data_IF_345642245057
#
_entry.id   IF_345642245057
#
_cell.length_a   1.000
_cell.length_b   1.000
_cell.length_c   1.000
_cell.angle_alpha   90.00
_cell.angle_beta   90.00
_cell.angle_gamma   90.00
#
_symmetry.space_group_name_H-M   'P 1'
#
loop_
_entity.id
_entity.type
_entity.pdbx_description
1 polymer ?
#
# COMPACT_ATOMS: atom_id res chain seq x y z
N UNK A 1 -15.84 70.64 2.99
CA UNK A 1 -14.69 69.91 3.11
C UNK A 1 -15.39 68.39 2.85
N UNK A 2 -14.92 67.93 1.73
CA UNK A 2 -15.33 66.86 0.45
C UNK A 2 -14.65 65.72 1.67
N UNK A 3 -15.52 64.49 2.45
CA UNK A 3 -14.98 63.48 3.04
C UNK A 3 -14.37 62.27 2.29
N UNK A 4 -13.06 62.35 2.35
CA UNK A 4 -12.35 61.43 1.67
C UNK A 4 -12.80 59.73 1.85
N UNK A 5 -13.58 59.46 0.66
CA UNK A 5 -14.45 57.54 0.60
C UNK A 5 -13.21 56.98 1.04
N UNK A 6 -12.71 56.22 2.12
CA UNK A 6 -11.68 55.12 2.34
C UNK A 6 -12.56 54.25 2.40
N UNK A 7 -13.80 53.70 2.11
CA UNK A 7 -14.75 52.62 2.39
C UNK A 7 -14.45 52.14 1.11
N UNK A 8 -14.30 52.39 -0.28
CA UNK A 8 -14.55 51.79 -1.74
C UNK A 8 -13.23 51.30 -1.52
N UNK A 9 -11.74 51.99 -1.51
CA UNK A 9 -10.69 50.81 -1.46
C UNK A 9 -10.80 49.51 -0.45
N UNK A 10 -11.56 49.65 1.35
CA UNK A 10 -11.22 48.57 1.23
C UNK A 10 -12.28 47.40 0.48
N UNK A 11 -13.19 47.83 0.26
CA UNK A 11 -13.70 46.51 -0.75
C UNK A 11 -13.27 46.20 -1.50
N UNK A 12 -12.57 47.04 -2.49
CA UNK A 12 -11.61 46.36 -3.14
C UNK A 12 -10.45 45.48 -3.03
N UNK A 13 -9.93 45.98 -1.83
CA UNK A 13 -8.46 44.82 -1.07
C UNK A 13 -9.02 43.58 -0.86
N UNK A 14 -10.48 44.09 -0.16
CA UNK A 14 -11.40 42.40 0.47
C UNK A 14 -11.66 41.32 -0.96
N UNK A 15 -12.10 42.03 -2.25
CA UNK A 15 -12.29 41.56 -3.24
C UNK A 15 -11.15 40.69 -3.75
N UNK A 16 -10.21 41.48 -3.82
CA UNK A 16 -8.88 40.72 -4.62
C UNK A 16 -7.93 39.62 -3.60
N UNK A 17 -8.19 40.02 -2.31
CA UNK A 17 -7.98 38.87 -1.19
C UNK A 17 -9.04 37.62 -1.54
N UNK A 18 -10.71 37.81 -1.23
CA UNK A 18 -11.44 36.77 -1.90
C UNK A 18 -10.82 35.81 -2.92
N UNK A 19 -10.44 36.93 -4.39
CA UNK A 19 -9.71 35.81 -5.68
C UNK A 19 -8.60 34.90 -5.06
N UNK A 20 -7.95 35.54 -4.03
CA UNK A 20 -6.44 35.05 -3.75
C UNK A 20 -6.59 33.54 -3.28
N UNK A 21 -7.65 33.99 -2.53
CA UNK A 21 -7.75 33.00 -0.90
C UNK A 21 -8.72 31.69 -1.99
N UNK A 22 -9.34 31.64 -2.72
CA UNK A 22 -9.92 31.51 -3.81
C UNK A 22 -9.52 30.52 -4.74
N UNK A 23 -8.26 31.36 -5.15
CA UNK A 23 -7.29 30.30 -6.10
C UNK A 23 -6.61 29.36 -5.55
N UNK A 24 -6.04 29.51 -4.06
CA UNK A 24 -5.05 28.81 -3.34
C UNK A 24 -6.14 27.60 -2.91
N UNK A 25 -7.60 27.86 -2.60
CA UNK A 25 -7.93 26.45 -2.41
C UNK A 25 -8.43 25.46 -3.41
N UNK A 26 -8.55 26.53 -4.65
CA UNK A 26 -8.87 25.49 -6.01
C UNK A 26 -7.47 24.76 -5.73
N UNK A 27 -6.20 25.55 -6.22
CA UNK A 27 -4.90 24.65 -6.32
C UNK A 27 -4.76 23.58 -5.20
N UNK A 28 -5.19 23.62 -3.95
CA UNK A 28 -5.09 22.58 -2.86
C UNK A 28 -5.81 21.57 -3.42
N UNK A 29 -7.23 21.54 -4.02
CA UNK A 29 -8.43 20.56 -4.24
C UNK A 29 -7.41 20.29 -5.59
N UNK A 30 -7.03 20.68 -6.14
CA UNK A 30 -6.66 19.92 -7.55
C UNK A 30 -5.32 19.29 -7.38
N UNK A 31 -4.31 19.93 -6.14
CA UNK A 31 -3.21 18.84 -5.55
C UNK A 31 -3.91 17.62 -5.33
N UNK A 32 -4.75 17.52 -4.19
CA UNK A 32 -5.43 16.36 -3.33
C UNK A 32 -6.00 15.22 -4.69
N UNK A 33 -7.17 16.16 -5.69
CA UNK A 33 -7.66 14.90 -6.53
C UNK A 33 -6.34 14.53 -7.38
N UNK A 34 -5.37 15.09 -7.32
CA UNK A 34 -4.52 14.66 -8.65
C UNK A 34 -3.68 13.18 -7.26
N UNK A 35 -3.47 13.48 -6.14
CA UNK A 35 -3.21 12.70 -5.11
C UNK A 35 -3.91 11.33 -5.06
N UNK A 36 -5.56 11.56 -5.05
CA UNK A 36 -6.16 10.19 -5.36
C UNK A 36 -6.25 9.59 -6.41
N UNK A 37 -5.90 10.16 -7.72
CA UNK A 37 -6.40 9.51 -8.85
C UNK A 37 -5.31 8.76 -8.86
N UNK A 38 -4.15 9.41 -8.45
CA UNK A 38 -2.84 8.20 -9.22
C UNK A 38 -2.73 7.02 -8.23
N UNK A 39 -3.46 7.15 -6.65
CA UNK A 39 -3.37 5.98 -5.82
C UNK A 39 -4.24 4.65 -6.59
N UNK A 40 -5.73 5.43 -7.43
CA UNK A 40 -6.82 5.06 -7.75
C UNK A 40 -5.76 3.80 -8.90
N UNK A 41 -5.26 4.42 -9.34
CA UNK A 41 -4.73 4.10 -10.60
C UNK A 41 -3.41 3.15 -10.18
N UNK A 42 -2.85 3.36 -9.16
CA UNK A 42 -1.61 2.09 -8.35
C UNK A 42 -2.97 0.95 -8.27
N UNK A 43 -3.79 0.88 -7.16
CA UNK A 43 -4.72 0.10 -6.81
C UNK A 43 -5.17 -0.28 -8.02
N UNK A 44 -5.74 -0.02 -8.96
CA UNK A 44 -6.20 -0.95 -9.57
C UNK A 44 -5.42 -1.75 -10.46
N UNK A 45 -4.27 -1.25 -10.70
CA UNK A 45 -2.79 -2.44 -11.28
C UNK A 45 -2.53 -3.42 -10.43
N UNK A 46 -2.37 -2.98 -9.04
CA UNK A 46 -2.60 -4.33 -7.84
C UNK A 46 -3.69 -5.15 -8.01
N UNK A 47 -4.80 -4.16 -7.82
CA UNK A 47 -6.21 -5.59 -8.05
C UNK A 47 -5.36 -6.51 -9.14
N UNK A 48 -5.42 -5.60 -10.87
CA UNK A 48 -5.18 -6.68 -12.10
C UNK A 48 -3.77 -7.77 -11.50
N UNK A 49 -2.93 -7.16 -11.07
CA UNK A 49 -1.98 -8.43 -10.52
C UNK A 49 -2.45 -9.31 -9.77
N UNK A 50 -3.01 -9.27 -8.50
CA UNK A 50 -3.48 -9.94 -7.46
C UNK A 50 -4.84 -10.89 -8.14
N UNK A 51 -5.52 -10.65 -9.29
CA UNK A 51 -6.69 -11.37 -10.11
C UNK A 51 -5.82 -12.56 -10.79
N UNK A 52 -4.87 -11.73 -11.93
CA UNK A 52 -3.39 -12.57 -12.35
C UNK A 52 -2.86 -13.71 -11.58
N UNK A 53 -2.62 -13.56 -10.13
CA UNK A 53 -2.47 -14.69 -9.21
C UNK A 53 -2.99 -15.39 -8.91
N UNK A 54 -4.58 -14.85 -8.42
CA UNK A 54 -5.76 -15.63 -8.02
C UNK A 54 -5.92 -16.48 -8.77
N UNK A 55 -6.16 -16.89 -10.34
CA UNK A 55 -6.61 -17.44 -11.59
C UNK A 55 -5.56 -18.63 -11.58
N UNK A 56 -4.25 -18.85 -10.70
CA UNK A 56 -3.49 -19.40 -10.60
C UNK A 56 -3.47 -20.44 -9.34
N UNK A 57 -4.55 -19.91 -8.65
CA UNK A 57 -4.80 -20.62 -7.55
C UNK A 57 -5.24 -22.44 -7.70
N UNK A 58 -5.06 -23.22 -7.61
CA UNK A 58 -5.08 -24.59 -7.65
C UNK A 58 -6.71 -24.25 -6.58
N UNK A 59 -7.53 -25.66 -6.89
CA UNK A 59 -8.86 -25.46 -6.28
C UNK A 59 -8.68 -26.69 -4.89
N UNK A 60 -8.99 -25.69 -4.01
CA UNK A 60 -8.84 -26.37 -2.68
C UNK A 60 -9.03 -25.24 -1.32
N UNK A 61 -8.65 -25.54 -0.31
CA UNK A 61 -8.72 -24.93 0.88
C UNK A 61 -9.09 -24.05 1.30
N UNK A 62 -9.27 -22.64 1.50
CA UNK A 62 -8.70 -21.19 1.79
C UNK A 62 -7.97 -21.14 2.29
N UNK A 63 -7.05 -19.76 2.20
CA UNK A 63 -5.68 -19.50 3.21
C UNK A 63 -5.60 -19.15 4.55
N UNK A 64 -7.29 -19.15 4.61
CA UNK A 64 -7.77 -19.05 6.66
C UNK A 64 -7.29 -20.81 7.07
N UNK A 65 -7.99 -21.42 5.86
CA UNK A 65 -7.73 -23.12 6.48
C UNK A 65 -6.36 -23.49 6.53
N UNK A 66 -5.93 -23.10 5.73
CA UNK A 66 -4.29 -23.45 5.64
C UNK A 66 -3.87 -22.98 6.50
N UNK A 67 -3.81 -21.36 6.86
CA UNK A 67 -2.92 -21.13 8.16
C UNK A 67 -3.50 -21.84 9.09
N UNK A 68 -4.51 -22.19 9.78
CA UNK A 68 -5.06 -23.19 10.52
C UNK A 68 -4.44 -24.31 10.85
N UNK A 69 -4.48 -25.17 9.88
CA UNK A 69 -3.32 -25.94 9.69
C UNK A 69 -2.33 -25.99 9.75
N UNK A 70 -1.55 -25.01 9.39
CA UNK A 70 0.20 -24.57 10.06
C UNK A 70 0.28 -24.16 11.24
N UNK A 71 -0.77 -23.28 11.86
CA UNK A 71 -0.50 -22.99 13.73
C UNK A 71 -1.28 -24.23 14.08
N UNK A 72 -1.85 -25.63 13.48
CA UNK A 72 -1.73 -26.59 14.07
C UNK A 72 -0.74 -27.81 14.15
N UNK A 73 -0.18 -27.31 13.90
CA UNK A 73 1.40 -27.72 13.28
C UNK A 73 1.33 -29.09 12.56
N UNK A 74 0.10 -29.20 11.46
CA UNK A 74 -0.42 -30.12 10.56
C UNK A 74 0.42 -29.96 9.47
N UNK A 75 1.03 -30.83 8.56
CA UNK A 75 1.84 -31.03 7.35
C UNK A 75 0.88 -30.42 6.31
N UNK A 76 1.18 -29.55 5.70
CA UNK A 76 0.58 -29.27 4.02
C UNK A 76 0.58 -30.50 3.32
N UNK A 77 -0.40 -30.36 2.37
CA UNK A 77 0.00 -31.09 1.20
C UNK A 77 0.84 -30.23 0.40
N UNK A 78 1.13 -30.77 -1.42
CA UNK A 78 1.82 -30.33 -2.19
C UNK A 78 1.10 -28.72 -2.65
N UNK A 79 -0.29 -29.24 -3.08
CA UNK A 79 -1.24 -28.15 -3.33
C UNK A 79 -1.81 -27.20 -2.34
N UNK A 80 -1.93 -27.30 -0.88
CA UNK A 80 -1.66 -26.91 -0.17
C UNK A 80 -0.54 -25.99 0.63
N UNK A 81 0.21 -26.20 -0.02
CA UNK A 81 1.74 -25.43 0.05
C UNK A 81 1.65 -24.68 -1.69
N UNK A 82 1.65 -24.80 -2.40
CA UNK A 82 1.32 -24.51 -3.45
C UNK A 82 0.14 -23.43 -3.30
N UNK A 83 -0.86 -23.40 -2.43
CA UNK A 83 -1.76 -22.16 -2.93
C UNK A 83 -1.50 -21.70 -1.77
N UNK A 84 -0.68 -21.81 -0.53
CA UNK A 84 0.04 -20.76 0.27
C UNK A 84 0.83 -19.79 -0.26
N UNK A 85 2.07 -20.14 -0.81
CA UNK A 85 2.65 -19.62 -1.65
C UNK A 85 1.86 -18.62 -2.56
N UNK A 86 1.04 -18.81 -3.61
CA UNK A 86 0.25 -17.90 -3.82
C UNK A 86 -0.46 -16.93 -3.02
N UNK A 87 -1.50 -17.15 -2.30
CA UNK A 87 -1.82 -16.03 -1.16
C UNK A 87 -0.32 -14.96 -0.20
N UNK A 88 0.43 -16.03 -0.28
CA UNK A 88 1.77 -14.93 -0.16
C UNK A 88 2.25 -14.11 -0.69
N UNK A 89 2.45 -14.23 -2.00
CA UNK A 89 2.71 -13.45 -3.14
C UNK A 89 1.49 -12.16 -3.39
N UNK A 90 0.59 -12.82 -3.22
CA UNK A 90 -1.26 -11.84 -3.23
C UNK A 90 -1.22 -10.56 -1.99
N UNK A 91 -0.40 -11.22 -0.61
CA UNK A 91 -0.64 -10.68 0.14
C UNK A 91 0.37 -9.18 0.22
N UNK A 92 1.71 -9.83 -0.31
CA UNK A 92 2.52 -9.13 -0.95
C UNK A 92 2.32 -7.68 -1.58
N UNK A 93 1.86 -8.22 -2.54
CA UNK A 93 1.15 -7.04 -3.36
C UNK A 93 0.06 -6.51 -2.46
N UNK A 94 -0.28 -6.33 -1.85
CA UNK A 94 -1.48 -5.80 -1.03
C UNK A 94 -0.75 -4.95 -0.05
N UNK A 95 0.60 -5.65 0.39
CA UNK A 95 1.35 -4.86 1.18
C UNK A 95 1.88 -3.74 0.51
N UNK A 96 2.36 -3.78 -0.79
CA UNK A 96 3.06 -2.73 -1.80
C UNK A 96 2.09 -2.02 -1.56
N UNK A 97 1.01 -1.99 -2.40
CA UNK A 97 -0.30 -1.21 -2.11
C UNK A 97 -0.61 -0.31 -0.82
N UNK A 98 -0.86 -0.79 0.35
CA UNK A 98 -0.59 -0.05 1.67
C UNK A 98 0.64 0.56 1.58
N UNK A 99 1.57 0.44 1.34
CA UNK A 99 2.78 1.19 1.77
C UNK A 99 2.91 2.40 0.74
N UNK A 100 2.40 2.48 -0.58
CA UNK A 100 2.46 3.43 -1.61
C UNK A 100 1.62 4.49 -0.84
N UNK A 101 -0.18 3.54 -0.10
CA UNK A 101 -0.77 4.65 -0.03
C UNK A 101 -0.68 5.38 1.54
N UNK A 102 0.40 5.06 2.07
CA UNK A 102 0.64 5.66 3.20
C UNK A 102 1.50 6.58 2.94
N UNK A 103 2.72 6.44 2.05
CA UNK A 103 3.42 7.66 1.55
C UNK A 103 2.45 8.59 0.87
N UNK A 104 1.95 8.22 0.24
CA UNK A 104 0.32 9.33 -0.21
C UNK A 104 -0.36 10.09 1.13
N UNK A 105 0.06 9.54 2.09
CA UNK A 105 -0.94 10.16 3.21
C UNK A 105 -2.09 9.93 3.47
N UNK A 106 -2.89 8.76 2.65
CA UNK A 106 -3.91 8.08 2.17
C UNK A 106 -4.47 7.00 2.78
N UNK A 107 -3.03 6.23 3.72
CA UNK A 107 -3.61 5.44 5.03
C UNK A 107 -2.73 5.53 6.30
N UNK A 108 -3.55 5.69 7.18
CA UNK A 108 -3.19 5.66 8.35
C UNK A 108 -1.69 5.14 8.96
N UNK A 109 -0.96 5.30 10.17
CA UNK A 109 -0.04 4.78 11.32
C UNK A 109 -0.25 3.49 11.48
N UNK A 110 -1.71 3.92 11.74
CA UNK A 110 -2.06 2.45 12.20
C UNK A 110 -1.99 0.90 11.92
N UNK A 111 -2.97 1.89 10.59
CA UNK A 111 -3.27 0.67 9.53
C UNK A 111 -1.66 0.01 9.02
N UNK A 112 -0.90 0.89 8.88
CA UNK A 112 0.58 1.06 8.31
C UNK A 112 1.21 0.15 9.12
N UNK A 113 1.40 0.10 10.40
CA UNK A 113 2.07 -0.44 11.43
C UNK A 113 1.78 -2.01 11.51
N UNK A 114 0.02 -2.25 11.14
CA UNK A 114 -0.47 -3.47 11.31
C UNK A 114 -0.08 -3.91 10.13
N UNK A 115 0.13 -3.40 8.70
CA UNK A 115 0.18 -4.34 7.89
C UNK A 115 1.59 -4.65 7.91
N UNK A 116 2.79 -4.05 8.58
CA UNK A 116 3.94 -4.41 8.57
C UNK A 116 4.47 -5.47 9.47
N UNK A 117 3.30 -5.20 10.49
CA UNK A 117 3.65 -6.58 11.31
C UNK A 117 2.76 -7.90 10.87
N UNK A 118 2.50 -7.50 9.57
CA UNK A 118 1.54 -8.68 8.67
C UNK A 118 2.73 -8.83 7.93
N UNK A 119 3.41 -8.42 6.76
CA UNK A 119 4.11 -8.82 6.59
C UNK A 119 5.70 -9.38 6.90
N UNK A 120 6.56 -8.55 8.22
CA UNK A 120 7.16 -9.36 9.17
C UNK A 120 6.64 -10.54 9.42
N UNK A 121 5.53 -11.08 9.78
CA UNK A 121 5.32 -12.52 9.93
C UNK A 121 4.97 -13.29 8.73
N UNK A 122 4.98 -12.89 7.71
CA UNK A 122 4.86 -13.89 6.00
C UNK A 122 6.15 -13.88 5.87
N UNK A 123 7.30 -12.78 6.05
CA UNK A 123 8.71 -13.10 5.26
C UNK A 123 9.41 -14.34 6.49
N UNK A 124 9.30 -14.21 7.58
CA UNK A 124 9.43 -15.20 8.59
C UNK A 124 8.51 -16.64 8.48
N UNK A 125 8.11 -16.47 7.63
CA UNK A 125 7.13 -18.00 8.05
C UNK A 125 8.16 -19.26 6.98
N UNK A 126 8.24 -19.72 7.96
CA UNK A 126 9.08 -21.71 6.96
C UNK A 126 8.33 -21.78 6.08
N UNK A 127 7.16 -21.73 5.70
CA UNK A 127 6.15 -22.14 4.15
C UNK A 127 6.19 -20.89 3.16
N UNK A 128 7.19 -19.97 3.68
CA UNK A 128 7.18 -18.86 2.74
C UNK A 128 8.73 -19.01 2.50
N UNK A 129 8.64 -19.00 0.90
CA UNK A 129 10.19 -19.04 0.43
C UNK A 129 10.76 -17.64 0.12
N UNK A 130 10.82 -16.76 1.13
CA UNK A 130 11.58 -15.47 0.63
C UNK A 130 12.66 -15.21 0.29
N UNK A 131 13.94 -16.13 0.58
CA UNK A 131 15.12 -16.20 -0.79
C UNK A 131 14.55 -16.30 -2.20
N UNK A 132 12.97 -16.91 -2.49
CA UNK A 132 12.54 -17.10 -3.98
C UNK A 132 12.69 -15.75 -4.59
N UNK A 133 11.67 -15.24 -3.47
CA UNK A 133 10.74 -14.16 -3.76
C UNK A 133 11.24 -13.11 -3.79
N UNK A 134 12.56 -13.03 -3.29
CA UNK A 134 13.51 -11.54 -3.48
C UNK A 134 14.02 -11.06 -5.05
N UNK A 135 13.91 -12.54 -6.01
CA UNK A 135 13.44 -12.41 -7.54
C UNK A 135 12.97 -11.13 -7.70
N UNK A 136 12.05 -11.01 -7.41
CA UNK A 136 10.61 -9.65 -7.13
C UNK A 136 11.58 -8.47 -7.38
N UNK A 137 12.76 -8.82 -6.80
CA UNK A 137 13.04 -6.73 -6.89
C UNK A 137 13.24 -6.39 -8.03
N UNK A 138 13.01 -7.08 -8.73
CA UNK A 138 13.36 -6.23 -10.30
C UNK A 138 11.92 -5.40 -10.98
N UNK A 139 10.78 -5.86 -9.41
CA UNK A 139 9.43 -5.65 -10.52
C UNK A 139 8.80 -5.02 -9.18
N UNK A 140 9.29 -5.51 -8.02
CA UNK A 140 8.47 -4.45 -6.61
C UNK A 140 9.94 -4.54 -5.83
N UNK A 141 10.44 -3.49 -6.23
CA UNK A 141 12.10 -3.13 -5.27
C UNK A 141 11.94 -2.52 -4.04
N UNK A 142 10.42 -1.72 -3.98
CA UNK A 142 10.11 -1.44 -1.95
C UNK A 142 9.78 -2.53 -1.62
N UNK A 143 8.77 -3.24 -1.89
CA UNK A 143 8.10 -4.19 -1.23
C UNK A 143 9.50 -5.31 -0.66
N UNK A 144 10.49 -6.12 -1.55
CA UNK A 144 12.05 -6.60 -0.77
C UNK A 144 12.44 -5.41 -0.12
N UNK A 145 12.73 -4.44 -0.45
CA UNK A 145 13.52 -3.38 0.83
C UNK A 145 13.14 -3.75 1.90
N UNK A 146 11.33 -3.40 2.65
CA UNK A 146 11.01 -3.76 3.27
C UNK A 146 10.55 -4.75 4.14
N UNK A 147 10.74 -5.92 3.39
CA UNK A 147 10.83 -7.27 3.33
C UNK A 147 12.00 -7.59 4.40
N UNK A 148 13.30 -7.37 3.69
CA UNK A 148 14.62 -7.19 4.08
C UNK A 148 15.13 -6.61 5.21
N UNK A 149 14.43 -5.90 5.75
CA UNK A 149 14.89 -5.47 6.93
C UNK A 149 14.10 -5.40 7.94
N UNK A 150 13.09 -6.41 7.72
CA UNK A 150 12.41 -7.28 8.47
C UNK A 150 12.48 -8.91 8.62
N UNK A 151 13.09 -9.13 7.93
CA UNK A 151 13.35 -10.92 7.58
C UNK A 151 14.55 -11.17 8.64
N UNK A 152 14.45 -12.13 9.69
CA UNK A 152 14.99 -12.63 10.37
C UNK A 152 15.95 -13.65 10.23
N UNK A 153 16.20 -13.94 8.91
CA UNK A 153 16.55 -15.44 8.64
C UNK A 153 18.50 -15.18 8.57
N UNK A 154 18.94 -16.41 8.51
CA UNK A 154 20.33 -16.34 8.82
C UNK A 154 21.07 -15.38 7.83
N UNK A 155 21.80 -14.64 8.93
CA UNK A 155 22.25 -13.30 8.20
C UNK A 155 23.63 -14.03 7.37
N UNK A 156 23.83 -15.16 6.91
CA UNK A 156 24.94 -15.42 5.96
C UNK A 156 24.99 -15.95 4.54
N UNK A 157 23.97 -14.91 3.53
CA UNK A 157 24.40 -14.88 2.63
C UNK A 157 24.07 -13.23 1.71
N UNK A 158 24.61 -12.39 2.71
CA UNK A 158 25.39 -11.28 2.30
C UNK A 158 26.62 -11.66 1.79
#
# INVERSE_FOLDING_TARGET
MAKKDGTGNGLVVMGFLGVIAALVFVGVEIRQSRIVAIADRFTARTELAMEVMRDRLPPGPSAFEIRTKLIAGEKLSDEETRAYQIHSLIYLLFIENNHFQYEQGLLSEIQWQGALDGLKRTVNDPAVNWEAIRWLRLVSPTLIELGDELYEGDSSSK
#
